data_IF_961114299926
#
_entry.id   IF_961114299926
#
_cell.length_a   1.000
_cell.length_b   1.000
_cell.length_c   1.000
_cell.angle_alpha   90.00
_cell.angle_beta   90.00
_cell.angle_gamma   90.00
#
_symmetry.space_group_name_H-M   'P 1'
#
loop_
_entity.id
_entity.type
_entity.pdbx_description
1 polymer ?
#
# COMPACT_ATOMS: atom_id res chain seq x y z
N UNK A 1 -23.14 -1.15 -2.40
CA UNK A 1 -23.29 -1.36 -0.74
C UNK A 1 -23.68 0.56 -0.50
N UNK A 2 -23.44 1.16 -1.26
CA UNK A 2 -23.80 2.65 -1.24
C UNK A 2 -25.30 2.92 -1.67
N UNK A 3 -25.55 2.52 -2.64
CA UNK A 3 -27.20 2.54 -3.50
C UNK A 3 -27.95 1.43 -2.47
N UNK A 4 -27.42 0.51 -2.31
CA UNK A 4 -28.45 -0.32 -1.11
C UNK A 4 -28.89 0.46 -0.09
N UNK A 5 -28.11 1.38 0.35
CA UNK A 5 -28.45 1.87 1.47
C UNK A 5 -29.21 3.02 1.44
N UNK A 6 -28.89 3.59 0.74
CA UNK A 6 -30.01 4.44 -0.40
C UNK A 6 -31.20 4.26 -0.18
N UNK A 7 -31.33 2.80 -0.85
CA UNK A 7 -32.80 2.14 -1.46
C UNK A 7 -33.43 1.85 0.10
N UNK A 8 -33.01 1.66 1.55
CA UNK A 8 -33.08 1.29 2.38
C UNK A 8 -33.84 1.66 3.21
N UNK A 9 -33.77 3.53 2.95
CA UNK A 9 -35.02 4.34 3.86
C UNK A 9 -36.21 3.77 4.50
N UNK A 10 -36.99 3.05 4.01
CA UNK A 10 -37.92 2.80 4.21
C UNK A 10 -38.36 1.32 5.02
N UNK A 11 -37.48 0.70 4.31
CA UNK A 11 -37.28 -0.67 5.09
C UNK A 11 -36.47 -1.08 6.07
N UNK A 12 -35.26 -0.02 6.35
CA UNK A 12 -33.99 -0.20 6.96
C UNK A 12 -33.57 -1.55 7.13
N UNK A 13 -33.55 -2.33 6.06
CA UNK A 13 -32.52 -3.63 5.49
C UNK A 13 -31.42 -3.70 5.98
N UNK A 14 -30.81 -4.57 6.79
CA UNK A 14 -29.34 -4.91 7.44
C UNK A 14 -28.95 -4.79 5.91
N UNK A 15 -27.11 -4.70 6.26
CA UNK A 15 -26.36 -4.06 5.48
C UNK A 15 -25.07 -5.41 5.80
N UNK A 16 -24.72 -6.44 5.08
CA UNK A 16 -23.89 -7.14 5.50
C UNK A 16 -22.64 -7.08 4.40
N UNK A 17 -21.28 -6.70 4.75
CA UNK A 17 -20.08 -6.52 3.99
C UNK A 17 -18.95 -7.00 4.64
N UNK A 18 -18.05 -7.52 3.30
CA UNK A 18 -17.08 -8.05 3.56
C UNK A 18 -15.75 -6.86 4.46
N UNK A 19 -14.91 -7.23 5.17
CA UNK A 19 -13.93 -6.57 5.98
C UNK A 19 -12.85 -6.01 4.94
N UNK A 20 -12.58 -6.75 3.59
CA UNK A 20 -11.68 -6.83 3.12
C UNK A 20 -12.35 -5.64 2.19
N UNK A 21 -13.47 -4.58 2.08
CA UNK A 21 -13.98 -4.07 0.87
C UNK A 21 -13.34 -2.63 1.27
N UNK A 22 -13.01 -1.86 0.43
CA UNK A 22 -12.86 0.06 0.73
C UNK A 22 -13.39 0.22 1.67
N UNK A 23 -14.76 0.48 1.92
CA UNK A 23 -15.72 0.26 2.84
C UNK A 23 -16.10 0.09 4.25
N UNK A 24 -15.18 -0.80 4.28
CA UNK A 24 -15.25 -1.75 5.90
C UNK A 24 -14.88 -0.74 6.94
N UNK A 25 -13.83 0.73 6.54
CA UNK A 25 -13.44 1.33 7.25
C UNK A 25 -14.48 2.24 7.96
N UNK A 26 -15.31 2.82 6.70
CA UNK A 26 -16.32 3.88 6.92
C UNK A 26 -17.73 3.42 7.31
N UNK A 27 -17.86 2.00 6.85
CA UNK A 27 -19.51 1.69 6.97
C UNK A 27 -19.68 0.89 8.74
N UNK A 28 -19.14 1.33 10.13
CA UNK A 28 -19.22 0.74 10.98
C UNK A 28 -20.23 0.20 11.55
N UNK A 29 -21.71 0.73 11.08
CA UNK A 29 -22.52 -0.18 11.23
C UNK A 29 -23.17 -1.30 10.93
N UNK A 30 -22.37 -1.57 9.93
CA UNK A 30 -22.28 -2.73 8.47
C UNK A 30 -22.39 -3.90 9.86
N UNK A 31 -22.86 -5.02 9.04
CA UNK A 31 -22.38 -6.12 9.74
C UNK A 31 -20.93 -6.94 9.33
N UNK A 32 -20.32 -6.90 9.44
CA UNK A 32 -18.83 -7.04 9.15
C UNK A 32 -18.26 -8.78 8.78
N UNK A 33 -18.29 -9.54 7.82
CA UNK A 33 -17.47 -10.12 7.32
C UNK A 33 -16.37 -10.80 6.98
N UNK A 34 -15.73 -11.58 7.43
CA UNK A 34 -14.57 -12.31 6.76
C UNK A 34 -15.11 -13.10 5.38
N UNK A 35 -15.43 -12.93 3.93
CA UNK A 35 -15.92 -14.07 2.99
C UNK A 35 -15.14 -15.63 2.88
N UNK A 36 -14.19 -15.51 3.41
CA UNK A 36 -13.40 -17.44 3.66
C UNK A 36 -14.21 -18.02 4.46
N UNK A 37 -15.00 -17.35 5.68
CA UNK A 37 -15.36 -18.17 6.67
C UNK A 37 -17.01 -18.35 6.53
N UNK A 38 -17.32 -19.58 5.68
CA UNK A 38 -18.30 -19.64 5.71
C UNK A 38 -19.77 -19.59 6.77
N UNK A 39 -18.65 -20.34 7.88
CA UNK A 39 -19.69 -20.82 9.16
C UNK A 39 -19.81 -19.11 9.52
N UNK A 40 -18.89 -18.35 9.75
CA UNK A 40 -19.68 -16.80 10.24
C UNK A 40 -20.26 -16.11 9.05
N UNK A 41 -20.17 -16.21 7.90
CA UNK A 41 -21.41 -15.56 6.79
C UNK A 41 -22.39 -16.28 7.16
N UNK A 42 -22.72 -17.79 7.46
CA UNK A 42 -23.82 -18.28 7.58
C UNK A 42 -24.84 -17.57 8.59
N UNK A 43 -24.04 -17.68 9.86
CA UNK A 43 -24.10 -16.68 10.86
C UNK A 43 -24.62 -15.30 10.83
N UNK A 44 -24.17 -14.68 10.17
CA UNK A 44 -24.39 -13.32 9.84
C UNK A 44 -25.73 -12.81 8.90
N UNK A 45 -25.93 -13.92 8.39
CA UNK A 45 -27.52 -13.94 7.81
C UNK A 45 -28.55 -14.12 8.46
N UNK A 46 -28.41 -15.10 9.24
CA UNK A 46 -29.56 -15.58 10.05
C UNK A 46 -29.55 -14.33 11.06
N UNK A 47 -28.57 -13.61 11.88
CA UNK A 47 -28.38 -12.79 12.76
C UNK A 47 -29.16 -11.69 12.08
N UNK A 48 -28.84 -11.08 10.66
CA UNK A 48 -29.03 -10.06 10.13
C UNK A 48 -30.95 -9.94 9.64
N UNK A 49 -31.41 -11.86 9.40
CA UNK A 49 -32.75 -11.71 9.15
C UNK A 49 -33.38 -11.75 10.69
N UNK A 50 -33.11 -11.92 11.64
CA UNK A 50 -33.47 -11.91 12.99
C UNK A 50 -33.95 -10.84 13.88
N UNK A 51 -32.40 -9.76 13.29
CA UNK A 51 -32.10 -7.97 13.99
C UNK A 51 -33.96 -7.80 14.47
N UNK A 52 -33.83 -7.35 15.21
CA UNK A 52 -35.31 -6.32 15.63
C UNK A 52 -35.06 -4.75 15.29
N UNK A 53 -36.53 -4.48 14.40
CA UNK A 53 -36.61 -3.30 13.99
C UNK A 53 -35.87 -2.47 14.65
N UNK A 54 -36.18 -2.02 15.91
CA UNK A 54 -35.26 -1.13 16.26
C UNK A 54 -33.81 -0.61 16.54
N UNK A 55 -33.52 -2.42 16.17
CA UNK A 55 -31.75 -2.56 15.86
C UNK A 55 -31.42 -1.39 14.55
N UNK A 56 -32.29 -2.58 13.20
CA UNK A 56 -32.38 -2.49 12.11
C UNK A 56 -32.62 -1.18 11.54
N UNK A 57 -33.38 -0.29 12.25
CA UNK A 57 -33.19 1.22 12.28
C UNK A 57 -32.26 1.88 12.50
N UNK A 58 -31.87 1.58 13.91
CA UNK A 58 -30.89 2.11 14.29
C UNK A 58 -29.71 2.05 13.35
N UNK A 59 -29.13 1.15 12.91
CA UNK A 59 -28.10 0.60 12.47
C UNK A 59 -28.44 1.33 10.66
N UNK A 60 -29.28 1.41 10.24
CA UNK A 60 -29.72 2.09 8.78
C UNK A 60 -29.30 3.57 8.76
N UNK A 61 -29.97 4.32 10.05
CA UNK A 61 -29.74 5.44 10.32
C UNK A 61 -28.28 5.89 10.39
N UNK A 62 -27.40 5.44 11.00
CA UNK A 62 -25.57 5.44 11.12
C UNK A 62 -25.19 5.04 9.84
N UNK A 63 -25.53 4.22 8.31
CA UNK A 63 -25.13 3.57 7.75
C UNK A 63 -25.13 5.11 6.33
N UNK A 64 -26.71 5.96 6.59
CA UNK A 64 -27.37 6.46 5.87
C UNK A 64 -26.73 8.18 6.06
N UNK A 65 -26.68 8.28 7.38
CA UNK A 65 -25.83 9.89 7.71
C UNK A 65 -24.15 9.36 6.83
N UNK A 66 -23.60 8.42 7.38
CA UNK A 66 -22.46 8.12 6.22
C UNK A 66 -22.27 8.35 4.83
N UNK A 67 -23.49 7.76 4.36
CA UNK A 67 -23.27 7.99 2.93
C UNK A 67 -23.46 9.38 2.70
N UNK A 68 -24.96 9.94 3.23
CA UNK A 68 -25.06 11.34 2.88
C UNK A 68 -24.35 12.61 2.89
N UNK A 69 -22.96 12.11 4.50
CA UNK A 69 -21.88 13.39 4.54
C UNK A 69 -20.94 13.07 3.29
N UNK A 70 -20.54 12.29 2.79
CA UNK A 70 -19.94 11.99 1.62
C UNK A 70 -19.84 11.41 0.23
N UNK A 71 -20.78 12.20 -0.23
CA UNK A 71 -20.94 12.44 -1.31
C UNK A 71 -19.82 12.24 -2.87
N UNK A 72 -20.35 12.17 -3.78
CA UNK A 72 -19.41 11.66 -4.74
C UNK A 72 -18.92 13.63 -5.21
N UNK A 73 -20.15 14.45 -4.98
CA UNK A 73 -19.39 16.11 -5.02
C UNK A 73 -18.81 16.37 -3.85
N UNK A 74 -18.87 15.82 -3.21
CA UNK A 74 -17.93 16.19 -1.52
C UNK A 74 -16.61 15.94 -1.56
N UNK A 75 -16.24 14.44 -2.45
CA UNK A 75 -14.92 13.89 -2.69
C UNK A 75 -14.36 14.98 -3.72
N UNK A 76 -14.75 14.81 -4.88
CA UNK A 76 -14.46 16.07 -6.03
C UNK A 76 -14.48 16.99 -5.65
N UNK A 77 -14.72 17.84 -4.68
CA UNK A 77 -14.22 19.10 -3.92
C UNK A 77 -13.05 19.09 -3.39
N UNK A 78 -13.02 18.41 -2.61
CA UNK A 78 -12.00 17.40 -1.53
C UNK A 78 -10.28 17.72 -2.63
N UNK A 79 -10.96 16.88 -3.52
CA UNK A 79 -9.86 16.52 -4.41
C UNK A 79 -9.45 17.78 -5.24
N UNK A 80 -10.07 18.30 -5.57
CA UNK A 80 -9.58 19.60 -6.29
C UNK A 80 -9.40 20.83 -5.46
N UNK A 81 -9.66 20.64 -4.35
CA UNK A 81 -8.84 21.58 -3.01
C UNK A 81 -7.64 21.04 -2.75
N UNK A 82 -7.19 19.68 -2.57
CA UNK A 82 -5.96 18.89 -2.23
C UNK A 82 -5.02 19.33 -4.01
N UNK A 83 -5.79 19.22 -4.73
CA UNK A 83 -5.00 19.44 -6.15
C UNK A 83 -4.76 21.17 -6.27
N UNK A 84 -5.28 21.60 -5.55
CA UNK A 84 -4.83 23.47 -5.60
C UNK A 84 -3.83 23.29 -4.73
N UNK A 85 -4.59 22.86 -3.29
CA UNK A 85 -2.76 23.26 -2.67
C UNK A 85 -1.79 22.58 -3.28
N UNK A 86 -1.45 21.46 -3.60
CA UNK A 86 -0.17 21.16 -4.19
C UNK A 86 0.17 21.55 -4.82
N UNK A 87 -0.24 22.10 -5.61
CA UNK A 87 -0.19 23.11 -6.87
C UNK A 87 0.55 24.79 -6.64
N UNK A 88 -0.09 25.04 -5.41
CA UNK A 88 0.31 26.19 -4.63
C UNK A 88 1.64 25.79 -4.10
N UNK A 89 1.95 25.11 -3.53
CA UNK A 89 2.83 24.13 -2.72
C UNK A 89 4.10 23.68 -3.75
N UNK A 90 4.23 24.62 -4.63
CA UNK A 90 5.31 24.21 -5.95
C UNK A 90 6.97 24.37 -5.22
N UNK A 91 6.80 25.26 -4.65
CA UNK A 91 8.26 25.78 -3.17
C UNK A 91 8.84 24.45 -2.92
N UNK A 92 7.77 23.16 -2.57
CA UNK A 92 8.52 22.15 -1.69
C UNK A 92 8.50 20.78 -2.66
N UNK A 93 9.05 21.28 -4.27
CA UNK A 93 9.96 20.42 -4.55
C UNK A 93 11.67 21.19 -3.59
N UNK A 94 11.74 20.40 -2.63
CA UNK A 94 12.96 19.99 -2.01
C UNK A 94 13.55 19.10 -3.00
N UNK A 95 14.11 20.06 -3.88
CA UNK A 95 15.40 19.24 -5.29
C UNK A 95 15.58 18.40 -3.98
N UNK A 96 15.70 17.62 -4.28
CA UNK A 96 16.10 16.14 -3.41
C UNK A 96 17.58 16.71 -3.43
N UNK A 97 18.51 16.82 -2.32
CA UNK A 97 19.83 17.73 -2.54
C UNK A 97 20.82 16.50 -3.00
N UNK A 98 21.47 17.08 -4.14
CA UNK A 98 23.31 16.09 -4.60
C UNK A 98 23.44 15.79 -3.18
N UNK A 99 23.74 14.42 -3.59
CA UNK A 99 24.62 13.25 -1.96
C UNK A 99 25.68 13.92 -1.99
N UNK A 100 25.71 14.45 -0.40
CA UNK A 100 26.79 14.93 0.15
C UNK A 100 28.28 13.79 -0.27
N UNK A 101 28.78 13.17 -0.78
CA UNK A 101 29.50 12.41 -0.94
C UNK A 101 30.94 12.51 0.24
N UNK A 102 30.96 13.67 0.74
CA UNK A 102 32.18 13.54 2.35
C UNK A 102 31.17 13.37 3.15
N UNK A 103 30.11 13.60 3.19
CA UNK A 103 28.78 13.56 4.53
C UNK A 103 28.64 11.95 4.82
N UNK A 104 28.34 11.41 3.33
CA UNK A 104 28.18 10.00 3.51
C UNK A 104 29.80 9.20 3.65
N UNK A 105 30.39 9.48 3.48
CA UNK A 105 31.91 8.89 3.39
C UNK A 105 31.90 8.87 4.82
N UNK A 106 32.27 10.15 5.65
CA UNK A 106 32.53 10.13 7.01
C UNK A 106 31.44 9.31 7.94
N UNK A 107 30.32 9.07 7.75
CA UNK A 107 29.06 8.53 8.46
C UNK A 107 29.13 6.89 7.84
N UNK A 108 29.30 6.23 6.74
CA UNK A 108 29.77 5.15 6.51
C UNK A 108 30.99 4.83 7.34
N UNK A 109 32.17 5.08 7.87
CA UNK A 109 32.92 4.76 7.96
C UNK A 109 33.06 4.39 9.59
N UNK A 110 32.37 5.79 10.19
CA UNK A 110 32.11 6.03 11.64
C UNK A 110 31.50 4.57 11.75
N UNK A 111 30.41 4.31 11.14
CA UNK A 111 28.76 3.55 11.68
C UNK A 111 29.21 1.80 11.32
N UNK A 112 29.21 1.13 12.62
CA UNK A 112 29.73 0.24 13.07
C UNK A 112 28.66 -1.10 12.21
N UNK A 113 27.15 -0.59 12.17
CA UNK A 113 26.57 -1.33 11.24
C UNK A 113 26.13 -0.70 10.11
N UNK A 114 25.69 -0.80 8.73
CA UNK A 114 24.89 -0.16 7.79
C UNK A 114 23.69 -0.96 6.94
N UNK A 115 22.79 -0.30 6.79
CA UNK A 115 21.84 -0.75 6.12
C UNK A 115 21.58 -0.24 4.47
N UNK A 116 22.19 -1.05 3.79
CA UNK A 116 21.98 -0.14 2.11
C UNK A 116 20.57 -0.83 1.61
N UNK A 117 19.53 -0.15 1.05
CA UNK A 117 18.26 -0.43 0.10
C UNK A 117 18.62 0.08 -1.13
N UNK A 118 18.13 -1.08 -1.88
CA UNK A 118 18.79 -0.56 -3.48
C UNK A 118 17.45 -0.79 -4.34
N UNK A 119 16.56 -0.02 -4.87
CA UNK A 119 15.41 -0.34 -5.35
C UNK A 119 16.18 -0.78 -6.80
N UNK A 120 15.86 -1.92 -7.78
CA UNK A 120 16.15 -2.48 -8.40
C UNK A 120 15.33 -1.87 -9.99
N UNK A 121 14.26 -1.46 -10.25
CA UNK A 121 14.05 -0.76 -11.47
C UNK A 121 13.92 0.51 -11.73
N UNK A 122 14.72 0.83 -12.78
CA UNK A 122 15.02 2.59 -12.50
C UNK A 122 16.27 3.31 -11.87
N UNK A 123 16.64 2.22 -10.63
CA UNK A 123 18.07 2.52 -10.18
C UNK A 123 19.43 1.95 -10.76
N UNK A 124 19.28 0.80 -10.03
CA UNK A 124 20.42 -0.31 -10.54
C UNK A 124 20.18 -0.91 -12.12
N UNK A 125 18.98 -1.06 -13.04
CA UNK A 125 18.62 -1.05 -13.95
C UNK A 125 17.85 -0.16 -14.49
N UNK A 126 17.95 -0.24 -16.03
CA UNK A 126 16.93 1.05 -16.72
C UNK A 126 15.65 0.41 -16.50
N UNK A 127 14.67 1.09 -16.80
CA UNK A 127 13.08 1.36 -17.06
C UNK A 127 13.03 0.34 -18.21
N UNK A 128 12.43 -1.40 -18.26
CA UNK A 128 12.72 -1.97 -19.63
C UNK A 128 11.04 -2.24 -19.99
N UNK A 129 10.97 -2.31 -21.09
CA UNK A 129 9.29 -3.07 -21.23
C UNK A 129 9.09 -4.49 -21.58
N UNK A 130 10.34 -4.87 -21.88
CA UNK A 130 10.50 -6.37 -21.34
C UNK A 130 11.30 -7.04 -20.19
N UNK A 131 10.78 -7.58 -19.10
CA UNK A 131 11.34 -7.98 -18.11
C UNK A 131 13.04 -8.83 -18.03
N UNK A 132 12.58 -9.66 -18.76
CA UNK A 132 14.10 -10.40 -19.17
C UNK A 132 15.61 -9.30 -19.79
N UNK A 133 14.90 -8.24 -20.37
CA UNK A 133 16.07 -7.30 -21.31
C UNK A 133 16.25 -6.53 -19.75
N UNK A 134 16.51 -6.56 -18.40
CA UNK A 134 16.71 -5.23 -16.68
C UNK A 134 17.70 -6.74 -16.35
N UNK A 135 18.89 -6.89 -17.65
CA UNK A 135 19.93 -7.70 -17.10
C UNK A 135 20.81 -6.85 -16.34
N UNK A 136 21.56 -6.67 -14.74
CA UNK A 136 22.34 -6.07 -14.46
C UNK A 136 24.00 -6.06 -14.93
N UNK A 137 24.14 -5.04 -15.55
CA UNK A 137 25.83 -5.14 -16.17
C UNK A 137 26.95 -5.29 -15.01
N UNK A 138 28.00 -6.03 -15.83
CA UNK A 138 28.96 -6.93 -14.81
C UNK A 138 29.72 -5.64 -13.40
N UNK A 139 29.85 -4.29 -13.77
CA UNK A 139 30.42 -3.49 -12.76
C UNK A 139 29.03 -3.40 -11.65
N UNK A 140 28.24 -3.04 -11.99
CA UNK A 140 26.78 -3.61 -11.04
C UNK A 140 27.14 -4.53 -9.85
N UNK A 141 27.65 -5.82 -10.71
CA UNK A 141 27.37 -7.02 -9.86
C UNK A 141 28.66 -7.10 -9.12
N UNK A 142 30.03 -6.50 -9.29
CA UNK A 142 31.48 -6.37 -8.73
C UNK A 142 31.12 -5.06 -7.96
N UNK A 143 30.14 -3.74 -7.90
CA UNK A 143 30.05 -3.11 -7.15
C UNK A 143 29.31 -3.68 -5.94
N UNK A 144 28.33 -4.22 -6.09
CA UNK A 144 27.52 -5.41 -5.03
C UNK A 144 27.97 -6.01 -4.54
N UNK A 145 28.50 -6.90 -5.19
CA UNK A 145 30.14 -7.82 -4.12
C UNK A 145 31.30 -7.38 -3.13
N UNK A 146 31.39 -6.11 -3.56
CA UNK A 146 32.38 -5.26 -2.88
C UNK A 146 31.73 -4.98 -1.67
N UNK A 147 30.63 -4.46 -1.99
CA UNK A 147 29.43 -3.66 -0.59
C UNK A 147 29.02 -4.78 0.34
N UNK A 148 28.81 -6.27 -0.26
CA UNK A 148 28.30 -7.42 0.97
C UNK A 148 29.60 -7.87 0.93
N UNK A 149 30.72 -7.69 0.48
CA UNK A 149 32.19 -8.28 1.39
C UNK A 149 32.64 -7.30 2.51
N UNK A 150 32.12 -6.10 2.96
CA UNK A 150 31.87 -5.49 4.34
C UNK A 150 31.45 -6.51 5.31
N UNK A 151 31.68 -7.55 6.28
CA UNK A 151 30.81 -7.87 7.38
C UNK A 151 29.92 -6.05 7.96
N UNK A 152 30.18 -5.26 8.13
CA UNK A 152 29.81 -4.53 8.84
C UNK A 152 28.26 -4.10 8.01
N UNK A 153 27.99 -4.38 6.58
CA UNK A 153 27.09 -3.73 5.41
C UNK A 153 26.03 -5.15 5.73
N UNK A 154 24.79 -4.75 5.07
CA UNK A 154 23.31 -5.09 5.14
C UNK A 154 23.30 -4.67 4.52
N UNK A 155 23.02 -5.44 2.77
CA UNK A 155 22.67 -5.23 1.51
C UNK A 155 21.60 -5.99 0.99
N UNK A 156 20.62 -5.28 0.73
CA UNK A 156 19.27 -5.61 0.26
C UNK A 156 18.42 -5.30 -1.09
N UNK A 157 18.47 -5.58 -1.98
CA UNK A 157 17.32 -5.26 -2.99
C UNK A 157 15.85 -5.52 -2.65
N UNK A 158 15.59 -4.26 -3.01
CA UNK A 158 13.87 -3.91 -3.50
C UNK A 158 13.24 -3.54 -4.59
N UNK A 159 12.42 -4.76 -4.86
CA UNK A 159 12.17 -5.11 -5.87
C UNK A 159 10.44 -5.51 -5.99
N UNK A 160 9.44 -5.17 -7.35
CA UNK A 160 8.20 -5.27 -7.41
C UNK A 160 8.56 -6.87 -8.52
N UNK A 161 9.62 -7.13 -8.93
CA UNK A 161 9.89 -8.62 -9.20
C UNK A 161 9.66 -10.00 -8.70
N UNK A 162 9.47 -11.10 -9.49
CA UNK A 162 9.30 -11.91 -8.77
C UNK A 162 11.36 -12.73 -8.59
N UNK A 163 11.00 -13.28 -7.20
CA UNK A 163 11.97 -13.78 -6.25
C UNK A 163 12.96 -14.48 -7.36
N UNK A 164 12.58 -15.03 -8.45
CA UNK A 164 13.29 -16.56 -9.22
C UNK A 164 14.02 -15.59 -10.08
N UNK A 165 13.70 -14.24 -10.80
CA UNK A 165 14.33 -13.72 -11.80
C UNK A 165 15.18 -13.19 -11.04
N UNK A 166 15.45 -12.19 -10.07
CA UNK A 166 16.25 -11.83 -8.85
C UNK A 166 17.63 -13.39 -8.72
N UNK A 167 17.16 -13.86 -7.83
CA UNK A 167 17.98 -14.93 -8.12
C UNK A 167 18.54 -15.47 -9.57
N UNK A 168 18.17 -15.73 -10.16
CA UNK A 168 18.32 -15.35 -12.07
C UNK A 168 19.82 -14.61 -12.12
N UNK A 169 19.46 -13.26 -11.59
CA UNK A 169 20.83 -12.19 -12.34
C UNK A 169 21.72 -11.70 -11.52
N UNK A 170 20.94 -12.01 -9.47
CA UNK A 170 21.77 -11.78 -9.07
C UNK A 170 22.26 -12.44 -7.68
N UNK A 171 21.58 -13.85 -7.97
CA UNK A 171 22.53 -14.63 -7.51
C UNK A 171 23.91 -15.32 -6.97
N UNK A 172 24.83 -14.76 -8.10
CA UNK A 172 26.06 -14.83 -7.75
C UNK A 172 26.44 -13.67 -6.80
N UNK A 173 26.25 -12.90 -6.13
CA UNK A 173 26.17 -12.00 -5.10
C UNK A 173 25.98 -12.47 -4.17
N UNK A 174 27.15 -13.18 -3.09
CA UNK A 174 26.99 -13.29 -1.86
C UNK A 174 26.68 -12.60 -1.19
N UNK A 175 25.40 -12.50 0.21
CA UNK A 175 25.47 -12.02 0.93
C UNK A 175 24.39 -10.64 0.47
N UNK A 176 23.86 -10.93 -0.60
CA UNK A 176 22.51 -10.09 -0.59
C UNK A 176 21.22 -10.39 -0.21
N UNK A 177 20.52 -9.73 0.61
CA UNK A 177 19.05 -9.65 0.63
C UNK A 177 17.85 -9.45 -0.49
N UNK A 178 16.98 -9.85 -0.59
CA UNK A 178 16.11 -9.68 -1.61
C UNK A 178 14.52 -9.52 -0.58
N UNK A 179 13.98 -8.18 -1.21
CA UNK A 179 12.92 -7.74 -0.02
C UNK A 179 11.81 -7.23 -1.33
#
# INVERSE_FOLDING_TARGET
>A
SLEYIMCQQENHGPLILSEFTGMAGSLGAAIMVNPWDYSGVAKAINDALNLPAEEKKFKHMQLYKQVTNHTAQSWADSFVKELIVSLNNKDQSNVTPYLDFKYLQRKYKAAKKRLLLFDYDGTLTPIVKIPSAAVPPSNLLEALGALTSDPNNSVWIVSGRDLTALETWLGSVKGLGFS
#
